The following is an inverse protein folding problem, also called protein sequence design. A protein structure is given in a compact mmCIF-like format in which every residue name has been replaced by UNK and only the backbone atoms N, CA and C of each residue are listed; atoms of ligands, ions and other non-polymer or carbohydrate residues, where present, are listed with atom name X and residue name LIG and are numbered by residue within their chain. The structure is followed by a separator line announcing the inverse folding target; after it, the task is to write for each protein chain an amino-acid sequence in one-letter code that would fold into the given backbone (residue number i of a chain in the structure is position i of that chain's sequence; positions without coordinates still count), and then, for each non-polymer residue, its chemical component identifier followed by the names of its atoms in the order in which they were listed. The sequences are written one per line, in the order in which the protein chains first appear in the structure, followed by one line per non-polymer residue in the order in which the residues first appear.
data_IF_135356669737
#
_entry.id   IF_135356669737
#
_cell.length_a   1.000
_cell.length_b   1.000
_cell.length_c   1.000
_cell.angle_alpha   90.00
_cell.angle_beta   90.00
_cell.angle_gamma   90.00
#
_symmetry.space_group_name_H-M   'P 1'
#
loop_
_entity.id
_entity.type
_entity.pdbx_description
1 polymer ?
#
# COMPACT_ATOMS: atom_id res chain seq x y z
N UNK A 1 13.72 -20.89 -77.94
CA UNK A 1 14.53 -20.59 -76.61
C UNK A 1 13.63 -19.11 -76.08
N UNK A 2 13.22 -19.80 -74.98
CA UNK A 2 12.06 -18.88 -74.03
C UNK A 2 12.96 -18.18 -72.84
N UNK A 3 13.40 -17.12 -73.12
CA UNK A 3 13.95 -16.20 -71.98
C UNK A 3 12.99 -16.00 -70.87
N UNK A 4 13.27 -16.74 -69.61
CA UNK A 4 12.84 -16.21 -68.59
C UNK A 4 13.64 -14.95 -67.86
N UNK A 5 12.74 -13.84 -67.68
CA UNK A 5 13.44 -12.68 -66.82
C UNK A 5 12.73 -12.56 -65.63
N UNK A 6 13.74 -13.04 -64.31
CA UNK A 6 13.77 -12.82 -63.21
C UNK A 6 13.38 -11.68 -62.18
N UNK A 7 12.03 -11.32 -62.04
CA UNK A 7 12.18 -9.47 -61.43
C UNK A 7 12.55 -9.80 -60.24
N UNK A 8 13.82 -9.19 -59.87
CA UNK A 8 14.35 -8.75 -57.81
C UNK A 8 13.54 -7.69 -57.57
N UNK A 9 12.58 -8.37 -57.04
CA UNK A 9 12.24 -7.01 -56.08
C UNK A 9 13.05 -6.66 -54.98
N UNK A 10 13.78 -5.62 -55.11
CA UNK A 10 14.63 -5.08 -53.17
C UNK A 10 13.16 -4.74 -52.67
N UNK A 11 12.86 -5.45 -51.05
CA UNK A 11 12.45 -4.67 -50.11
C UNK A 11 13.13 -3.73 -49.25
N UNK A 12 13.21 -2.61 -49.87
CA UNK A 12 13.98 -1.84 -48.86
C UNK A 12 12.80 -1.75 -47.39
N UNK A 13 13.76 -2.45 -46.37
CA UNK A 13 13.38 -2.52 -44.71
C UNK A 13 13.96 -0.86 -44.04
N UNK A 14 13.36 0.23 -44.55
CA UNK A 14 13.22 1.11 -43.51
C UNK A 14 12.94 1.10 -41.81
N UNK A 15 14.12 0.55 -41.47
CA UNK A 15 14.34 1.30 -40.09
C UNK A 15 14.19 2.60 -39.37
N UNK A 16 12.77 2.74 -38.82
CA UNK A 16 12.78 4.28 -38.41
C UNK A 16 13.12 3.79 -37.19
N UNK A 17 14.61 4.35 -36.74
CA UNK A 17 15.23 4.54 -35.40
C UNK A 17 14.64 6.13 -34.54
N UNK A 18 13.63 5.51 -33.86
CA UNK A 18 13.07 6.61 -32.91
C UNK A 18 14.12 6.34 -32.10
N UNK A 19 15.40 7.71 -32.61
CA UNK A 19 16.14 8.33 -31.21
C UNK A 19 15.16 8.68 -30.30
N UNK A 20 15.00 8.30 -29.11
CA UNK A 20 14.48 9.07 -28.10
C UNK A 20 15.91 10.35 -27.51
N UNK A 21 15.65 11.48 -28.32
CA UNK A 21 16.67 12.49 -27.19
C UNK A 21 15.47 12.59 -26.08
N UNK A 22 16.86 11.73 -25.14
CA UNK A 22 16.87 11.85 -24.16
C UNK A 22 17.26 13.57 -23.16
N UNK A 23 16.63 14.47 -23.83
CA UNK A 23 16.68 16.13 -23.55
C UNK A 23 16.53 16.15 -22.14
N UNK A 24 17.80 16.52 -21.39
CA UNK A 24 17.12 16.48 -19.51
C UNK A 24 16.46 17.28 -19.15
N UNK A 25 15.32 17.12 -19.75
CA UNK A 25 13.98 17.54 -18.92
C UNK A 25 14.04 16.98 -17.29
N UNK A 26 14.21 17.95 -16.37
CA UNK A 26 13.98 17.57 -14.94
C UNK A 26 12.53 17.04 -15.33
N UNK A 27 11.70 15.95 -15.35
CA UNK A 27 10.94 15.77 -14.72
C UNK A 27 10.07 16.55 -13.35
N UNK A 28 9.07 17.17 -13.62
CA UNK A 28 8.48 18.27 -12.77
C UNK A 28 7.70 17.19 -12.19
N UNK A 29 7.68 16.75 -10.78
CA UNK A 29 7.09 16.06 -9.82
C UNK A 29 6.01 17.01 -8.73
N UNK A 30 5.72 17.80 -9.18
CA UNK A 30 4.90 18.70 -8.68
C UNK A 30 3.22 18.83 -8.49
N UNK A 31 2.75 18.27 -9.73
CA UNK A 31 1.72 17.78 -10.17
C UNK A 31 1.50 15.86 -9.65
N UNK A 32 2.63 15.16 -9.44
CA UNK A 32 2.33 13.59 -9.19
C UNK A 32 1.56 13.66 -7.84
N UNK A 33 0.30 13.39 -8.32
CA UNK A 33 -0.96 13.63 -6.85
C UNK A 33 -0.51 12.05 -6.47
N UNK A 34 -0.19 10.87 -7.10
CA UNK A 34 -0.03 9.56 -6.38
C UNK A 34 1.35 9.55 -5.74
N UNK A 35 2.17 10.23 -5.97
CA UNK A 35 3.83 10.69 -5.56
C UNK A 35 4.21 9.16 -5.48
N UNK A 36 3.64 9.29 -7.25
CA UNK A 36 4.46 7.77 -8.14
C UNK A 36 6.43 7.74 -7.40
N UNK A 37 6.84 9.08 -8.01
CA UNK A 37 8.46 9.01 -7.86
C UNK A 37 8.58 8.72 -6.52
N UNK A 38 8.16 8.84 -5.39
CA UNK A 38 8.53 8.63 -4.00
C UNK A 38 9.02 7.84 -3.78
N UNK A 39 9.34 6.06 -4.23
CA UNK A 39 9.80 5.31 -4.07
C UNK A 39 10.20 4.47 -5.02
N UNK A 40 10.29 5.34 -6.42
CA UNK A 40 10.79 4.77 -7.93
C UNK A 40 12.77 4.45 -7.43
N UNK A 41 13.21 4.50 -6.91
CA UNK A 41 14.67 4.59 -7.13
C UNK A 41 14.86 3.12 -5.64
N UNK A 42 14.10 3.91 -4.85
CA UNK A 42 14.19 2.47 -3.86
C UNK A 42 13.66 0.96 -4.47
N UNK A 43 12.57 1.05 -5.74
CA UNK A 43 11.91 -0.10 -6.15
C UNK A 43 12.98 -0.77 -7.06
N UNK A 44 13.48 -0.12 -7.93
CA UNK A 44 15.03 0.00 -8.68
C UNK A 44 15.88 -1.20 -8.27
N UNK A 45 16.30 -0.61 -7.01
CA UNK A 45 17.48 -0.93 -6.71
C UNK A 45 17.38 -2.22 -5.89
N UNK A 46 15.80 -2.66 -4.89
CA UNK A 46 15.94 -3.50 -4.74
C UNK A 46 15.81 -5.03 -5.35
N UNK A 47 15.52 -4.98 -6.83
CA UNK A 47 15.31 -6.09 -7.96
C UNK A 47 14.22 -6.89 -7.58
N UNK A 48 13.97 -7.91 -8.31
CA UNK A 48 13.38 -9.64 -7.92
C UNK A 48 14.17 -10.24 -6.51
N UNK A 49 13.11 -10.71 -6.05
CA UNK A 49 13.25 -11.39 -4.51
C UNK A 49 14.39 -12.16 -4.47
N UNK A 50 15.10 -12.58 -3.46
CA UNK A 50 15.93 -13.65 -3.67
C UNK A 50 15.04 -14.80 -3.75
N UNK A 51 15.74 -16.05 -4.33
CA UNK A 51 15.06 -17.39 -4.01
C UNK A 51 14.76 -17.61 -2.62
N UNK A 52 13.49 -17.80 -2.32
CA UNK A 52 13.30 -18.12 -1.04
C UNK A 52 12.55 -17.10 0.04
N UNK A 53 12.93 -15.33 -0.74
CA UNK A 53 12.56 -14.73 0.00
C UNK A 53 11.32 -14.18 0.21
N UNK A 54 10.33 -14.15 1.89
CA UNK A 54 8.97 -14.00 1.97
C UNK A 54 8.69 -12.22 1.98
N UNK A 55 9.40 -11.43 0.90
CA UNK A 55 9.11 -10.25 1.06
C UNK A 55 7.63 -10.11 1.11
N UNK A 56 7.57 -9.05 2.37
CA UNK A 56 6.15 -8.04 2.84
C UNK A 56 6.11 -7.23 2.81
N UNK A 57 5.32 -6.58 2.14
CA UNK A 57 5.08 -4.81 1.54
C UNK A 57 3.98 -4.38 2.98
N UNK A 58 4.53 -3.31 3.11
CA UNK A 58 3.30 -2.83 3.66
C UNK A 58 2.93 -1.16 3.30
N UNK A 59 1.95 -1.31 2.88
CA UNK A 59 0.93 -0.74 1.91
C UNK A 59 0.09 0.83 2.46
N UNK A 60 0.33 1.53 2.94
CA UNK A 60 -0.09 2.67 4.00
C UNK A 60 -0.10 4.34 3.75
N UNK A 61 -0.02 4.80 4.63
CA UNK A 61 -0.07 5.98 5.02
C UNK A 61 0.81 6.42 5.47
N UNK A 62 1.04 7.83 7.00
CA UNK A 62 1.66 8.23 7.71
C UNK A 62 2.18 7.42 8.90
N UNK A 63 1.22 6.23 9.15
CA UNK A 63 0.96 5.09 10.15
C UNK A 63 2.31 4.03 9.63
N UNK A 64 2.63 3.78 8.60
CA UNK A 64 3.80 2.47 8.39
C UNK A 64 5.06 3.73 7.84
N UNK A 65 5.10 5.25 6.99
CA UNK A 65 6.00 5.80 6.96
C UNK A 65 6.99 6.12 8.22
N UNK A 66 6.03 6.31 9.23
CA UNK A 66 6.30 7.25 10.80
C UNK A 66 6.93 5.59 11.97
N UNK A 67 6.30 4.35 11.01
CA UNK A 67 6.59 3.23 11.91
C UNK A 67 8.35 2.62 11.50
N UNK A 68 8.38 3.21 10.20
CA UNK A 68 10.29 2.58 9.81
C UNK A 68 11.13 3.68 10.66
N UNK A 69 10.61 4.79 10.67
CA UNK A 69 11.29 5.97 11.41
C UNK A 69 11.21 5.97 12.65
N UNK A 70 10.50 5.29 13.49
CA UNK A 70 10.25 5.36 14.93
C UNK A 70 10.76 4.51 15.28
N UNK A 71 10.89 2.91 14.69
CA UNK A 71 11.46 1.84 15.15
C UNK A 71 11.65 1.03 13.90
N UNK A 72 12.61 1.66 13.26
CA UNK A 72 13.83 1.03 11.87
C UNK A 72 14.11 -0.41 12.46
N UNK A 73 14.22 -0.67 13.49
CA UNK A 73 14.94 -2.00 14.42
C UNK A 73 13.87 -2.91 13.23
N UNK A 74 12.52 -2.86 13.38
CA UNK A 74 11.50 -3.93 13.25
C UNK A 74 11.67 -4.36 12.05
N UNK A 75 11.97 -3.53 10.93
CA UNK A 75 12.45 -3.48 9.33
C UNK A 75 13.59 -3.95 9.16
N UNK A 76 14.83 -3.95 10.59
CA UNK A 76 15.76 -4.35 10.26
C UNK A 76 16.47 -5.93 9.93
N UNK A 77 16.71 -6.24 8.67
CA UNK A 77 17.28 -7.66 8.54
C UNK A 77 15.77 -8.87 8.43
N UNK A 78 14.65 -8.38 8.23
CA UNK A 78 13.78 -8.62 7.88
C UNK A 78 13.39 -8.26 6.05
N UNK A 79 13.03 -9.04 5.30
CA UNK A 79 12.42 -9.08 4.25
C UNK A 79 10.77 -8.04 4.05
N UNK A 80 10.90 -7.01 4.88
CA UNK A 80 9.83 -6.16 5.11
C UNK A 80 10.03 -4.58 4.11
N UNK A 81 9.39 -4.19 3.43
CA UNK A 81 9.45 -3.51 2.56
C UNK A 81 8.39 -2.31 2.93
N UNK A 82 8.45 -1.09 3.99
CA UNK A 82 7.57 0.32 4.03
C UNK A 82 7.21 0.80 2.94
N UNK A 83 6.52 1.10 2.11
CA UNK A 83 5.79 1.88 0.74
C UNK A 83 4.77 2.88 1.72
N UNK A 84 4.96 3.31 3.17
CA UNK A 84 4.33 4.58 4.03
C UNK A 84 4.24 5.43 2.99
N UNK A 85 3.18 6.62 3.18
CA UNK A 85 3.08 8.13 2.50
C UNK A 85 1.86 8.33 2.48
N UNK A 86 2.92 9.86 4.05
CA UNK A 86 2.17 10.58 4.84
C UNK A 86 0.78 11.13 3.99
N UNK A 87 -0.43 11.04 4.59
CA UNK A 87 -1.64 11.99 3.78
C UNK A 87 -2.19 11.38 2.75
N UNK A 88 -1.83 10.36 2.90
CA UNK A 88 -2.52 9.49 0.90
C UNK A 88 -3.76 8.58 1.68
N UNK A 89 -4.63 8.55 0.71
CA UNK A 89 -6.38 8.03 0.82
C UNK A 89 -5.96 6.99 -0.03
N UNK A 90 -7.19 6.31 0.17
CA UNK A 90 -7.15 5.03 -0.36
C UNK A 90 -6.85 5.19 -1.86
N UNK A 91 -7.62 5.77 -2.96
CA UNK A 91 -7.26 5.79 -4.44
C UNK A 91 -5.75 6.42 -5.06
N UNK A 92 -4.97 6.87 -4.14
CA UNK A 92 -3.36 6.89 -4.34
C UNK A 92 -2.89 5.98 -4.05
N UNK A 93 -3.25 5.03 -3.08
CA UNK A 93 -2.58 4.02 -2.55
C UNK A 93 -2.89 2.87 -4.05
N UNK A 94 -3.91 2.62 -4.57
CA UNK A 94 -4.25 1.74 -5.60
C UNK A 94 -3.87 2.36 -6.77
N UNK A 95 -3.07 3.72 -7.17
CA UNK A 95 -2.42 4.17 -7.96
C UNK A 95 -1.20 3.56 -8.33
N UNK A 96 -0.75 3.60 -7.12
CA UNK A 96 0.71 3.19 -6.69
C UNK A 96 0.77 1.46 -6.54
N UNK A 97 -0.12 1.01 -7.12
CA UNK A 97 0.02 -0.47 -6.37
C UNK A 97 0.58 -1.43 -7.16
N UNK A 98 0.86 -0.87 -8.48
CA UNK A 98 1.39 -2.12 -9.21
C UNK A 98 2.88 -1.53 -9.04
N UNK A 99 3.62 -0.18 -9.06
CA UNK A 99 4.83 -0.60 -9.09
C UNK A 99 5.45 -0.57 -7.82
N UNK A 100 4.91 -0.34 -6.53
CA UNK A 100 4.84 -0.76 -5.37
C UNK A 100 4.67 -1.28 -4.49
N UNK A 101 4.01 -2.35 -4.64
CA UNK A 101 3.67 -4.08 -4.59
C UNK A 101 3.76 -4.39 -5.97
N UNK A 102 3.07 -5.12 -6.61
CA UNK A 102 3.44 -5.99 -7.65
C UNK A 102 4.10 -6.26 -8.32
N UNK A 103 5.11 -4.99 -8.38
CA UNK A 103 6.49 -5.60 -9.47
C UNK A 103 7.56 -5.74 -8.34
N UNK A 104 6.93 -5.71 -6.99
CA UNK A 104 8.09 -6.12 -6.01
C UNK A 104 7.89 -7.57 -5.56
N UNK A 105 7.11 -7.97 -6.81
CA UNK A 105 6.80 -9.83 -6.09
C UNK A 105 6.65 -10.18 -4.80
N UNK A 106 6.14 -9.64 -3.91
CA UNK A 106 6.26 -9.86 -2.43
C UNK A 106 5.40 -11.09 -2.28
N UNK A 107 5.46 -12.03 -1.22
CA UNK A 107 4.93 -13.13 -0.83
C UNK A 107 3.67 -12.82 0.02
N UNK A 108 3.09 -11.63 0.76
CA UNK A 108 2.22 -10.79 0.79
C UNK A 108 2.05 -9.75 1.12
N UNK A 109 1.53 -8.61 1.01
CA UNK A 109 0.77 -6.90 0.93
C UNK A 109 -0.01 -7.08 2.56
N UNK A 110 0.58 -5.91 3.50
CA UNK A 110 -0.31 -5.61 4.35
C UNK A 110 -1.06 -4.41 3.84
N UNK A 111 -2.37 -4.14 3.81
CA UNK A 111 -2.99 -2.69 3.55
C UNK A 111 -3.92 -2.61 4.38
N UNK A 112 -3.23 -0.70 5.35
CA UNK A 112 -3.81 0.22 5.65
C UNK A 112 -4.31 1.47 5.59
N UNK A 113 -5.65 1.90 5.02
CA UNK A 113 -6.24 2.64 3.89
C UNK A 113 -7.65 3.33 5.10
N UNK A 114 -7.72 4.36 4.46
CA UNK A 114 -9.30 5.17 5.06
C UNK A 114 -9.21 6.34 6.13
N UNK A 115 -7.89 6.25 6.90
CA UNK A 115 -8.36 7.81 7.33
C UNK A 115 -8.16 8.96 7.31
N UNK A 116 -7.20 8.50 6.07
CA UNK A 116 -7.32 10.15 5.36
C UNK A 116 -8.29 10.32 4.45
N UNK A 117 -9.09 9.94 3.70
CA UNK A 117 -10.37 9.86 3.28
C UNK A 117 -11.43 10.25 4.13
N UNK A 118 -11.67 9.44 5.56
CA UNK A 118 -12.13 9.57 6.41
C UNK A 118 -11.90 11.21 7.20
N UNK A 119 -10.55 11.95 7.26
CA UNK A 119 -10.50 12.91 7.92
C UNK A 119 -10.70 14.21 6.64
N UNK A 120 -11.00 14.17 5.17
CA UNK A 120 -11.48 14.74 3.99
C UNK A 120 -10.23 15.39 3.20
N UNK A 121 -9.06 14.51 3.66
CA UNK A 121 -7.95 15.45 2.71
C UNK A 121 -7.91 15.81 1.37
N UNK A 122 -8.73 14.61 0.39
CA UNK A 122 -8.82 15.25 -0.97
C UNK A 122 -10.73 15.66 -0.79
N UNK A 123 -11.49 15.87 0.34
CA UNK A 123 -12.79 16.07 -0.03
C UNK A 123 -13.53 14.89 0.47
N UNK A 124 -15.02 15.20 0.21
CA UNK A 124 -15.68 14.09 1.32
C UNK A 124 -15.87 13.09 0.53
N UNK A 125 -15.59 11.43 1.46
CA UNK A 125 -15.12 10.22 0.78
C UNK A 125 -16.07 9.70 1.66
N UNK A 126 -16.89 8.36 0.83
CA UNK A 126 -17.98 7.38 1.71
C UNK A 126 -17.33 5.99 2.05
N UNK A 127 -17.33 5.43 3.07
CA UNK A 127 -16.87 4.29 3.46
C UNK A 127 -17.00 3.40 2.31
N UNK A 128 -18.16 3.33 1.58
CA UNK A 128 -18.11 2.79 -0.14
C UNK A 128 -16.87 3.02 -1.01
N UNK A 129 -16.57 3.89 -1.28
CA UNK A 129 -15.39 4.63 -1.97
C UNK A 129 -14.35 3.86 -1.31
N UNK A 130 -13.89 4.23 0.24
CA UNK A 130 -12.56 3.54 0.94
C UNK A 130 -12.91 1.93 0.68
N UNK A 131 -14.11 0.90 0.82
CA UNK A 131 -13.54 0.02 0.37
C UNK A 131 -13.83 -0.63 -1.08
N UNK A 132 -13.98 0.04 -2.24
CA UNK A 132 -14.04 -0.06 -3.63
C UNK A 132 -12.63 -0.21 -3.87
N UNK A 133 -12.05 1.30 -3.38
CA UNK A 133 -10.46 1.18 -3.48
C UNK A 133 -9.80 0.16 -3.15
N UNK A 134 -9.88 -0.38 -1.69
CA UNK A 134 -9.30 -1.33 -0.69
C UNK A 134 -9.95 -2.85 -1.79
N UNK A 135 -11.22 -2.96 -1.90
CA UNK A 135 -11.53 -4.04 -2.70
C UNK A 135 -10.31 -4.52 -4.19
N UNK A 136 -10.60 -3.44 -5.41
CA UNK A 136 -9.31 -2.91 -6.13
C UNK A 136 -8.28 -3.68 -5.84
N UNK A 137 -7.17 -3.15 -4.97
CA UNK A 137 -6.12 -3.59 -4.38
C UNK A 137 -6.02 -4.91 -4.00
N UNK A 138 -7.34 -5.90 -3.56
CA UNK A 138 -7.05 -7.12 -3.25
C UNK A 138 -7.22 -8.18 -4.12
N UNK A 139 -8.04 -7.65 -5.04
CA UNK A 139 -8.31 -8.33 -6.25
C UNK A 139 -7.03 -8.11 -7.31
N UNK A 140 -6.57 -7.15 -7.33
CA UNK A 140 -5.28 -7.10 -8.18
C UNK A 140 -4.07 -8.04 -7.43
N UNK A 141 -3.95 -8.23 -6.26
CA UNK A 141 -2.93 -8.95 -5.37
C UNK A 141 -3.22 -10.13 -5.18
N UNK A 142 -4.76 -10.85 -5.22
CA UNK A 142 -4.94 -12.01 -5.59
C UNK A 142 -4.72 -12.51 -6.85
N UNK A 143 -4.69 -11.29 -7.96
CA UNK A 143 -4.67 -11.84 -9.72
C UNK A 143 -2.98 -12.30 -9.45
N UNK A 144 -2.28 -11.60 -8.83
CA UNK A 144 -0.94 -11.86 -8.93
C UNK A 144 -0.18 -12.80 -8.04
N UNK A 145 -1.21 -13.52 -7.05
CA UNK A 145 -0.46 -14.80 -5.98
C UNK A 145 0.09 -13.98 -4.91
N UNK A 146 -0.35 -12.81 -4.34
CA UNK A 146 0.21 -11.95 -3.48
C UNK A 146 -0.86 -12.22 -2.28
N UNK A 147 -0.43 -12.74 -1.35
CA UNK A 147 -1.10 -13.36 0.07
C UNK A 147 -1.90 -11.89 0.34
N UNK A 148 -3.25 -11.43 0.73
CA UNK A 148 -3.51 -10.62 0.85
C UNK A 148 -3.39 -10.15 2.84
N UNK A 149 -3.30 -9.44 3.61
CA UNK A 149 -3.67 -9.06 4.67
C UNK A 149 -4.37 -7.63 4.72
N UNK A 150 -5.29 -7.54 5.30
CA UNK A 150 -6.09 -5.93 5.62
C UNK A 150 -5.88 -6.22 6.90
N UNK A 151 -5.82 -4.82 7.40
CA UNK A 151 -5.50 -4.13 8.52
C UNK A 151 -7.10 -3.58 9.24
N UNK A 152 -7.66 -3.72 9.83
CA UNK A 152 -8.57 -2.91 10.72
C UNK A 152 -7.79 -2.04 11.83
N UNK A 153 -8.42 -0.45 11.27
CA UNK A 153 -7.86 0.23 11.10
C UNK A 153 -7.79 1.33 12.76
N UNK A 154 -6.20 1.69 13.04
CA UNK A 154 -6.37 1.58 14.04
C UNK A 154 -7.37 2.83 15.08
N UNK A 155 -7.63 3.11 16.46
CA UNK A 155 -8.95 3.97 16.85
C UNK A 155 -8.45 4.79 16.35
N UNK A 156 -9.46 6.13 16.33
CA UNK A 156 -9.38 7.25 16.25
C UNK A 156 -10.56 8.18 16.49
N UNK A 157 -10.02 9.23 17.05
CA UNK A 157 -11.65 9.94 17.92
C UNK A 157 -11.78 11.51 17.67
N UNK A 158 -10.54 11.50 17.54
CA UNK A 158 -10.35 13.10 16.78
C UNK A 158 -9.32 13.39 15.88
N UNK A 159 -9.16 14.30 14.90
CA UNK A 159 -8.26 15.14 14.40
C UNK A 159 -8.27 15.88 14.49
N UNK A 160 -6.53 16.12 15.15
CA UNK A 160 -5.83 17.60 15.48
C UNK A 160 -6.01 18.43 14.60
N UNK A 161 -6.23 18.25 12.82
CA UNK A 161 -6.28 19.09 12.13
C UNK A 161 -7.65 19.24 10.98
N UNK A 162 -8.54 18.19 11.53
CA UNK A 162 -9.81 18.24 10.82
C UNK A 162 -10.48 18.23 12.51
N UNK A 163 -10.99 19.34 13.23
CA UNK A 163 -11.98 19.02 14.07
C UNK A 163 -13.06 19.02 14.03
N UNK A 164 -13.62 19.67 12.69
CA UNK A 164 -15.30 19.43 12.14
C UNK A 164 -15.67 18.17 12.30
N UNK A 165 -14.33 17.00 11.62
CA UNK A 165 -14.88 15.76 11.62
C UNK A 165 -15.06 14.72 13.21
N UNK A 166 -15.87 14.28 13.00
CA UNK A 166 -16.04 12.73 13.87
C UNK A 166 -15.61 11.69 13.71
N UNK A 167 -14.68 10.98 13.71
CA UNK A 167 -14.17 9.72 13.06
C UNK A 167 -14.31 8.57 13.67
N UNK A 168 -14.23 8.54 15.23
CA UNK A 168 -14.89 7.36 15.74
C UNK A 168 -15.63 6.26 15.55
N UNK A 169 -17.05 6.55 15.04
CA UNK A 169 -17.73 5.64 14.03
C UNK A 169 -17.65 5.20 12.84
N UNK A 170 -17.35 6.53 12.50
CA UNK A 170 -16.58 6.29 10.96
C UNK A 170 -15.50 5.11 10.59
N UNK A 171 -14.72 5.28 11.74
CA UNK A 171 -13.68 3.95 11.73
C UNK A 171 -13.78 2.70 12.07
N UNK A 172 -14.84 2.75 13.34
CA UNK A 172 -15.71 1.48 13.61
C UNK A 172 -16.63 0.96 12.30
N UNK A 173 -17.04 1.25 11.74
CA UNK A 173 -17.86 1.25 10.10
C UNK A 173 -16.92 0.82 8.94
N UNK A 174 -16.26 1.47 8.96
CA UNK A 174 -14.79 1.14 7.83
C UNK A 174 -14.22 -0.62 8.29
N UNK A 175 -13.69 -0.69 10.10
CA UNK A 175 -13.19 -1.48 10.59
C UNK A 175 -14.38 -2.55 9.82
N UNK A 176 -15.70 -2.89 10.50
CA UNK A 176 -16.70 -3.61 10.44
C UNK A 176 -16.40 -4.13 8.64
N UNK A 177 -16.79 -3.13 7.95
CA UNK A 177 -16.83 -3.14 6.38
C UNK A 177 -15.18 -3.85 5.46
N UNK A 178 -14.04 -3.32 6.27
CA UNK A 178 -12.81 -4.76 6.25
C UNK A 178 -13.00 -5.70 6.78
N UNK A 179 -13.49 -6.39 7.81
CA UNK A 179 -13.31 -7.54 8.59
C UNK A 179 -14.38 -8.36 8.30
N UNK A 180 -15.82 -8.08 7.37
CA UNK A 180 -16.51 -8.76 6.47
C UNK A 180 -16.12 -9.40 5.29
N UNK A 181 -15.67 -8.31 4.72
CA UNK A 181 -14.73 -8.46 3.34
C UNK A 181 -13.79 -9.25 2.86
N UNK A 182 -12.99 -9.11 4.49
CA UNK A 182 -11.55 -10.31 4.48
C UNK A 182 -12.22 -11.38 4.84
N UNK A 183 -13.25 -12.08 5.50
CA UNK A 183 -13.93 -13.13 5.83
C UNK A 183 -14.53 -13.88 4.62
N UNK A 184 -15.40 -13.12 3.90
CA UNK A 184 -15.52 -13.55 2.20
C UNK A 184 -14.76 -13.96 1.65
N UNK A 185 -13.43 -13.03 1.84
CA UNK A 185 -12.64 -13.81 0.45
C UNK A 185 -11.22 -14.43 1.45
N UNK A 186 -11.45 -14.96 2.55
CA UNK A 186 -10.54 -15.88 3.42
C UNK A 186 -9.21 -15.39 3.40
N UNK A 187 -9.05 -13.70 3.75
CA UNK A 187 -8.32 -12.60 3.71
C UNK A 187 -7.57 -12.59 4.71
N UNK A 188 -6.31 -12.48 5.70
CA UNK A 188 -6.19 -12.32 6.95
C UNK A 188 -6.04 -11.19 7.39
N UNK A 189 -6.86 -10.91 8.63
CA UNK A 189 -7.19 -9.78 9.34
C UNK A 189 -6.44 -9.43 10.30
N UNK A 190 -5.64 -7.72 10.47
CA UNK A 190 -4.68 -7.48 10.96
C UNK A 190 -5.06 -6.85 11.85
N UNK A 191 -5.72 -7.25 12.94
CA UNK A 191 -6.60 -6.52 14.38
C UNK A 191 -5.90 -5.18 14.66
N UNK A 192 -5.55 -3.81 14.07
CA UNK A 192 -4.68 -3.13 14.87
C UNK A 192 -5.72 -2.18 16.37
N UNK A 193 -6.88 -2.23 16.01
CA UNK A 193 -7.92 -1.70 16.73
C UNK A 193 -8.00 -2.03 18.31
N UNK A 194 -8.03 -3.49 17.95
CA UNK A 194 -8.61 -3.79 19.71
C UNK A 194 -7.23 -3.43 20.79
N UNK A 195 -5.98 -4.04 20.31
CA UNK A 195 -5.15 -3.32 21.32
C UNK A 195 -4.79 -2.27 21.43
N UNK A 196 -5.35 -1.38 21.05
CA UNK A 196 -4.76 0.29 20.95
C UNK A 196 -5.86 1.16 21.32
N UNK A 197 -7.37 0.40 21.54
CA UNK A 197 -8.10 1.34 21.33
C UNK A 197 -8.63 1.78 23.36
N UNK A 198 -8.99 2.69 23.21
CA UNK A 198 -9.47 3.17 24.81
C UNK A 198 -11.17 2.89 24.92
N UNK A 199 -11.34 3.69 25.72
CA UNK A 199 -13.04 3.79 26.43
C UNK A 199 -14.15 5.03 25.38
N UNK A 200 -13.02 5.65 24.88
CA UNK A 200 -13.35 6.85 23.42
C UNK A 200 -13.44 6.56 22.22
N UNK A 201 -13.10 5.60 22.22
CA UNK A 201 -12.68 4.42 20.84
C UNK A 201 -11.43 5.50 20.08
N UNK A 202 -10.91 6.38 20.94
CA UNK A 202 -9.52 6.87 20.58
C UNK A 202 -8.18 5.57 21.17
N UNK A 203 -7.19 5.67 20.74
CA UNK A 203 -5.98 5.51 20.72
C UNK A 203 -5.69 5.74 22.65
N UNK A 204 -5.55 4.43 23.51
CA UNK A 204 -4.70 4.99 24.58
C UNK A 204 -3.84 6.13 25.06
N UNK A 205 -3.84 7.16 25.80
CA UNK A 205 -2.88 8.19 25.43
C UNK A 205 -1.33 7.99 25.59
N UNK A 206 -1.13 6.76 26.22
CA UNK A 206 -0.06 6.53 26.26
C UNK A 206 0.78 5.56 25.31
N UNK A 207 -0.63 4.98 24.12
CA UNK A 207 0.54 4.87 22.88
C UNK A 207 0.29 5.59 21.96
N UNK A 208 0.01 6.78 22.01
CA UNK A 208 -0.34 7.84 20.51
C UNK A 208 0.84 9.15 21.05
N UNK A 209 1.33 10.03 19.85
CA UNK A 209 1.74 11.28 19.90
C UNK A 209 0.56 12.34 19.94
N UNK A 210 -0.10 12.25 19.15
CA UNK A 210 -1.54 13.29 19.03
C UNK A 210 -2.54 12.39 18.86
N UNK A 211 -2.91 11.82 19.15
CA UNK A 211 -4.02 10.75 18.84
C UNK A 211 -4.54 10.35 17.48
N UNK A 212 -4.01 10.25 16.38
CA UNK A 212 -3.71 9.36 15.14
C UNK A 212 -2.90 8.51 15.28
N UNK A 213 -1.61 9.49 15.53
CA UNK A 213 0.17 8.34 14.99
C UNK A 213 0.15 7.68 16.20
N UNK A 214 1.28 6.70 16.18
CA UNK A 214 1.38 6.06 17.40
C UNK A 214 2.92 6.51 17.63
N UNK A 215 3.13 6.22 18.52
CA UNK A 215 4.16 6.41 19.38
C UNK A 215 4.80 5.18 19.75
N UNK A 216 6.81 4.93 20.14
CA UNK A 216 6.86 3.99 20.27
C UNK A 216 6.58 2.95 20.95
N UNK A 217 5.87 3.61 21.90
CA UNK A 217 5.24 2.04 22.71
C UNK A 217 3.82 1.16 21.84
N UNK A 218 2.92 2.91 21.02
CA UNK A 218 2.04 1.81 19.92
C UNK A 218 2.64 1.06 19.23
N UNK A 219 3.69 1.38 18.70
CA UNK A 219 4.39 0.30 17.85
C UNK A 219 4.85 -0.34 18.03
N UNK A 220 5.36 -1.05 19.31
CA UNK A 220 5.73 -1.81 19.91
C UNK A 220 4.24 -2.66 20.05
N UNK A 221 3.42 -2.43 19.89
CA UNK A 221 1.86 -3.23 20.47
C UNK A 221 1.61 -4.25 19.01
N UNK A 222 1.69 -2.78 17.63
CA UNK A 222 1.30 -3.35 16.65
C UNK A 222 2.39 -3.88 16.06
N UNK A 223 3.69 -4.12 16.29
CA UNK A 223 4.94 -5.21 16.26
C UNK A 223 4.08 -6.47 16.66
N UNK A 224 4.02 -6.98 17.92
CA UNK A 224 3.18 -8.25 18.35
C UNK A 224 2.13 -8.59 18.15
N UNK A 225 1.15 -7.91 17.09
CA UNK A 225 -0.25 -8.53 16.30
C UNK A 225 0.66 -8.60 15.27
N UNK A 226 1.34 -7.88 14.57
CA UNK A 226 1.46 -8.01 12.86
C UNK A 226 2.44 -9.21 12.56
N UNK A 227 3.39 -10.05 13.16
CA UNK A 227 3.63 -11.03 13.46
C UNK A 227 3.27 -12.29 13.08
N UNK A 228 2.03 -12.55 14.45
CA UNK A 228 1.46 -13.67 14.15
C UNK A 228 0.14 -13.95 12.89
N UNK A 229 -0.33 -12.44 12.01
CA UNK A 229 -0.84 -12.42 11.31
C UNK A 229 -0.27 -12.49 9.80
N UNK A 230 1.06 -12.02 9.74
CA UNK A 230 2.40 -12.45 8.53
C UNK A 230 2.46 -13.84 8.59
N UNK A 231 2.48 -14.47 9.91
CA UNK A 231 2.90 -16.19 9.74
C UNK A 231 1.18 -16.92 8.95
N UNK A 232 0.26 -16.20 9.76
CA UNK A 232 -0.86 -16.70 9.33
C UNK A 232 -1.22 -16.48 7.88
N UNK A 233 -0.82 -15.49 6.93
CA UNK A 233 -1.23 -15.16 5.91
C UNK A 233 0.07 -16.28 4.98
N UNK A 234 0.82 -16.40 5.28
CA UNK A 234 1.73 -17.07 4.49
C UNK A 234 1.57 -18.33 4.97
N UNK A 235 0.75 -19.26 5.94
CA UNK A 235 0.57 -20.60 5.61
C UNK A 235 -0.51 -21.03 4.91
N UNK A 236 -1.68 -20.17 4.29
CA UNK A 236 -2.82 -20.30 4.01
C UNK A 236 -2.64 -20.94 2.83
N UNK A 237 -2.63 -21.43 2.30
CA UNK A 237 -2.64 -22.16 0.79
C UNK A 237 -4.50 -21.62 0.34
N UNK A 238 -4.05 -21.27 -0.62
CA UNK A 238 -4.98 -20.74 -1.82
C UNK A 238 -5.00 -21.71 -2.85
#
# INVERSE_FOLDING_TARGET
MKIKSILFVLLLSSTCVFGQNDSGNKENYADDWAALHKYQKENEMLGAPKKGEKRIVFLGSSIFEFWKQKSPGYFKDKPYIDRGISGQIAPQLLIRFRQDVIDLQPAAVIILAGSNDISGNTGHVTNKTIMDNVKSMCELATLHHIKVILCKYLPINEYPWAKHIEPADKIVALNESIEAYAKENNYTVLDYWTPLVDDKKGQRKELTTDGVHPNLAGYKIMEQVTEPAIKKALKNTH
#
